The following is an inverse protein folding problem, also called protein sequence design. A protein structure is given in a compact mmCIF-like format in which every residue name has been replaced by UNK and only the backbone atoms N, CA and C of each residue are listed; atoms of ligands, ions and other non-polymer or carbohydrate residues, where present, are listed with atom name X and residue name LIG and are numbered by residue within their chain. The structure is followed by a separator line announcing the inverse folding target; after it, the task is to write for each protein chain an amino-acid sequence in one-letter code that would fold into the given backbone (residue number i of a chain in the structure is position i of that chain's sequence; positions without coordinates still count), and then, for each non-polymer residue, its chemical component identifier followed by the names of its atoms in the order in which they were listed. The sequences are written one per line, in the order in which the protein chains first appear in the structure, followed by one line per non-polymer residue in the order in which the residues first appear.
data_IF_395462449005
#
_entry.id   IF_395462449005
#
_cell.length_a   1.000
_cell.length_b   1.000
_cell.length_c   1.000
_cell.angle_alpha   90.00
_cell.angle_beta   90.00
_cell.angle_gamma   90.00
#
_symmetry.space_group_name_H-M   'P 1'
#
loop_
_entity.id
_entity.type
_entity.pdbx_description
1 polymer ?
#
# COMPACT_ATOMS: atom_id res chain seq x y z
N UNK A 1 3.62 19.42 -22.23
CA UNK A 1 4.51 18.20 -20.84
C UNK A 1 4.08 17.11 -20.53
N UNK A 2 2.46 16.87 -21.02
CA UNK A 2 1.75 15.77 -20.55
C UNK A 2 2.07 14.42 -22.01
N UNK A 3 2.41 14.86 -22.98
CA UNK A 3 2.80 14.35 -23.98
C UNK A 3 3.92 13.90 -23.93
N UNK A 4 4.92 14.30 -23.63
CA UNK A 4 6.43 14.00 -23.46
C UNK A 4 7.05 12.74 -22.45
N UNK A 5 6.12 12.95 -21.07
CA UNK A 5 6.08 12.41 -20.65
C UNK A 5 5.33 10.96 -21.29
N UNK A 6 4.41 10.43 -21.15
CA UNK A 6 3.52 9.51 -22.39
C UNK A 6 4.53 8.65 -22.75
N UNK A 7 5.43 9.84 -23.86
CA UNK A 7 6.21 9.22 -24.71
C UNK A 7 7.32 8.42 -24.00
N UNK A 8 8.03 9.40 -23.02
CA UNK A 8 9.14 9.12 -21.80
C UNK A 8 8.59 7.48 -21.64
N UNK A 9 7.23 7.31 -20.91
CA UNK A 9 6.98 5.98 -20.04
C UNK A 9 7.01 5.04 -21.23
N UNK A 10 6.78 5.23 -22.65
CA UNK A 10 6.39 3.96 -23.43
C UNK A 10 7.72 3.73 -24.07
N UNK A 11 8.28 4.87 -24.11
CA UNK A 11 10.10 4.58 -24.54
C UNK A 11 10.72 3.45 -23.19
N UNK A 12 10.48 3.74 -21.60
CA UNK A 12 10.85 3.51 -21.05
C UNK A 12 10.26 2.12 -20.83
N UNK A 13 8.77 1.40 -21.43
CA UNK A 13 8.36 0.37 -21.31
C UNK A 13 8.86 -0.38 -22.42
N UNK A 14 9.20 -0.06 -23.71
CA UNK A 14 10.08 -0.87 -24.81
C UNK A 14 11.72 -0.93 -24.40
N UNK A 15 12.09 -0.45 -23.87
CA UNK A 15 13.57 -0.55 -23.03
C UNK A 15 13.51 -1.40 -21.97
N UNK A 16 12.63 -1.56 -21.06
CA UNK A 16 12.45 -2.91 -20.16
C UNK A 16 11.94 -3.89 -21.25
N UNK A 17 11.17 -4.17 -22.19
CA UNK A 17 10.59 -5.42 -22.40
C UNK A 17 11.87 -5.73 -23.83
N UNK A 18 12.74 -5.03 -24.08
CA UNK A 18 13.83 -5.19 -24.92
C UNK A 18 14.98 -5.45 -24.80
N UNK A 19 15.09 -5.61 -23.50
CA UNK A 19 16.51 -5.28 -22.36
C UNK A 19 16.79 -6.52 -22.13
N UNK A 20 18.11 -6.83 -22.09
CA UNK A 20 19.17 -7.95 -21.39
C UNK A 20 19.74 -7.01 -20.16
N UNK A 21 19.33 -5.62 -19.97
CA UNK A 21 19.71 -4.66 -19.30
C UNK A 21 18.79 -4.22 -17.81
N UNK A 22 19.22 -4.90 -16.69
CA UNK A 22 19.15 -4.82 -15.64
C UNK A 22 18.81 -4.03 -14.89
N UNK A 23 19.46 -2.32 -15.22
CA UNK A 23 19.56 -1.07 -15.10
C UNK A 23 19.64 0.12 -15.81
N UNK A 24 18.57 0.71 -15.55
CA UNK A 24 18.36 2.30 -16.68
C UNK A 24 18.59 3.66 -15.16
N UNK A 25 19.26 4.24 -15.95
CA UNK A 25 19.42 5.21 -15.74
C UNK A 25 18.32 6.26 -16.10
N UNK A 26 17.54 6.76 -15.33
CA UNK A 26 16.44 7.59 -15.88
C UNK A 26 16.83 9.18 -15.31
N UNK A 27 17.00 10.25 -15.93
CA UNK A 27 17.55 11.85 -15.96
C UNK A 27 16.88 12.79 -15.84
N UNK A 28 16.75 14.29 -15.73
CA UNK A 28 16.55 15.19 -16.06
C UNK A 28 14.75 14.93 -15.18
N UNK A 29 14.73 14.04 -14.55
CA UNK A 29 13.06 14.39 -13.77
C UNK A 29 13.29 15.55 -12.61
N UNK A 30 12.34 16.52 -12.09
CA UNK A 30 12.57 17.52 -11.45
C UNK A 30 11.12 17.55 -10.93
N UNK A 31 10.73 17.75 -9.47
CA UNK A 31 9.94 18.31 -8.46
C UNK A 31 8.59 17.02 -8.86
N UNK A 32 7.66 17.11 -9.01
CA UNK A 32 6.34 16.47 -9.17
C UNK A 32 6.56 15.48 -10.82
N UNK A 33 7.52 15.99 -11.59
CA UNK A 33 7.91 15.10 -12.61
C UNK A 33 8.10 13.71 -12.56
N UNK A 34 8.42 13.46 -11.29
CA UNK A 34 8.93 12.09 -11.04
C UNK A 34 7.62 11.32 -10.58
N UNK A 35 6.51 11.75 -10.15
CA UNK A 35 5.50 11.28 -9.37
C UNK A 35 4.39 11.02 -10.62
N UNK A 36 5.11 11.88 -12.02
CA UNK A 36 3.99 11.76 -12.81
C UNK A 36 4.69 10.57 -13.54
N UNK A 37 5.89 10.38 -13.81
CA UNK A 37 6.78 9.50 -14.96
C UNK A 37 6.27 7.69 -14.17
N UNK A 38 6.20 8.02 -12.96
CA UNK A 38 6.05 6.67 -12.34
C UNK A 38 4.45 6.36 -11.77
N UNK A 39 3.57 7.28 -12.66
CA UNK A 39 2.02 7.34 -12.63
C UNK A 39 1.83 6.54 -13.92
N UNK A 40 2.20 6.70 -15.29
CA UNK A 40 2.29 6.51 -16.44
C UNK A 40 3.43 5.18 -16.48
N UNK A 41 4.33 5.00 -15.65
CA UNK A 41 4.85 3.43 -16.05
C UNK A 41 4.33 2.57 -15.30
N UNK A 42 3.12 2.86 -13.74
CA UNK A 42 2.25 2.11 -13.60
C UNK A 42 1.32 1.61 -14.29
N UNK A 43 0.54 2.43 -14.77
CA UNK A 43 -0.55 2.45 -15.94
C UNK A 43 0.06 1.47 -17.03
N UNK A 44 1.41 1.51 -17.39
CA UNK A 44 1.30 1.19 -18.89
C UNK A 44 2.40 -0.43 -18.99
N UNK A 45 3.14 -0.61 -17.62
CA UNK A 45 3.93 -1.50 -17.86
C UNK A 45 3.55 -2.89 -17.06
N UNK A 46 1.83 -2.52 -16.24
CA UNK A 46 1.56 -4.03 -16.01
C UNK A 46 2.17 -4.86 -15.01
N UNK A 47 3.03 -4.40 -14.27
CA UNK A 47 3.99 -5.38 -13.47
C UNK A 47 4.43 -4.95 -11.95
N UNK A 48 4.40 -5.32 -11.26
CA UNK A 48 4.68 -4.79 -10.13
C UNK A 48 6.00 -3.77 -9.88
N UNK A 49 5.42 -2.34 -9.25
CA UNK A 49 6.39 -1.37 -9.20
C UNK A 49 6.80 -0.84 -7.42
N UNK A 50 7.87 -1.66 -7.60
CA UNK A 50 8.58 -1.00 -5.81
C UNK A 50 9.27 0.55 -5.93
N UNK A 51 8.93 1.69 -5.34
CA UNK A 51 9.64 2.49 -5.36
C UNK A 51 10.58 2.67 -4.38
N UNK A 52 11.36 2.90 -4.21
CA UNK A 52 12.62 3.07 -2.67
C UNK A 52 13.04 4.61 -2.55
N UNK A 53 13.06 5.12 -1.96
CA UNK A 53 13.85 6.78 -1.77
C UNK A 53 15.10 6.36 -0.76
N UNK A 54 15.84 7.03 -0.20
CA UNK A 54 17.14 7.44 0.72
C UNK A 54 16.02 7.33 2.15
N UNK A 55 15.20 8.60 2.13
CA UNK A 55 14.72 8.79 3.60
C UNK A 55 12.88 8.16 3.61
N UNK A 56 12.86 8.60 4.43
CA UNK A 56 11.14 8.40 4.92
C UNK A 56 10.28 9.27 4.59
N UNK A 57 10.62 10.40 4.67
CA UNK A 57 10.03 11.82 4.36
C UNK A 57 9.89 11.89 2.90
N UNK A 58 10.53 11.89 2.21
CA UNK A 58 10.87 11.77 1.01
C UNK A 58 10.03 10.13 -0.06
N UNK A 59 9.85 9.37 1.06
CA UNK A 59 8.66 8.30 0.43
C UNK A 59 7.42 8.97 0.57
N UNK A 60 7.21 9.22 1.60
CA UNK A 60 5.68 10.32 2.16
C UNK A 60 5.56 11.19 1.40
N UNK A 61 6.07 12.02 0.85
CA UNK A 61 6.16 12.92 -0.07
C UNK A 61 5.65 12.98 -0.91
N UNK A 62 6.48 11.88 -2.05
CA UNK A 62 6.38 10.78 -3.19
C UNK A 62 5.46 10.52 -3.26
N UNK A 63 4.41 9.64 -2.60
CA UNK A 63 3.50 9.34 -2.02
C UNK A 63 2.07 9.71 -2.25
N UNK A 64 2.41 10.84 -1.45
CA UNK A 64 1.07 12.08 -1.61
C UNK A 64 1.17 12.58 -2.68
N UNK A 65 2.44 13.15 -3.50
CA UNK A 65 2.20 13.67 -5.01
C UNK A 65 1.61 12.09 -5.59
N UNK A 66 1.92 10.81 -5.86
CA UNK A 66 1.19 10.12 -6.28
C UNK A 66 0.01 9.88 -6.12
N UNK A 67 -0.65 10.25 -5.08
CA UNK A 67 -1.81 9.68 -4.98
C UNK A 67 -2.38 10.51 -5.58
N UNK A 68 -2.04 11.89 -5.83
CA UNK A 68 -2.90 13.18 -6.40
C UNK A 68 -3.01 12.88 -7.63
N UNK A 69 -1.84 12.74 -8.66
CA UNK A 69 -2.05 11.97 -9.57
C UNK A 69 -3.12 10.66 -10.27
N UNK A 70 -2.94 9.85 -9.07
CA UNK A 70 -3.75 9.05 -9.41
C UNK A 70 -5.27 8.78 -9.54
N UNK A 71 -5.47 10.50 -8.42
CA UNK A 71 -7.01 10.35 -7.90
C UNK A 71 -7.73 11.19 -9.39
N UNK A 72 -7.34 11.39 -10.65
CA UNK A 72 -7.48 12.56 -11.41
C UNK A 72 -8.66 11.46 -12.22
N UNK A 73 -10.19 12.33 -12.27
CA UNK A 73 -11.04 11.86 -12.92
C UNK A 73 -11.03 11.05 -14.41
N UNK A 74 -10.22 11.86 -15.04
CA UNK A 74 -9.83 11.23 -16.40
C UNK A 74 -9.39 9.79 -16.70
N UNK A 75 -8.99 9.21 -15.42
CA UNK A 75 -8.47 8.05 -15.61
C UNK A 75 -9.15 6.95 -14.70
N UNK A 76 -10.52 7.32 -14.68
CA UNK A 76 -11.75 6.49 -14.10
C UNK A 76 -11.60 5.24 -14.75
N UNK A 77 -11.53 4.83 -15.94
CA UNK A 77 -11.70 3.60 -17.08
C UNK A 77 -10.59 3.09 -16.72
N UNK A 78 -9.18 3.65 -16.33
CA UNK A 78 -8.36 2.98 -15.75
C UNK A 78 -8.09 1.90 -15.05
N UNK A 79 -8.45 0.13 -15.11
CA UNK A 79 -8.11 -0.48 -13.17
C UNK A 79 -7.24 0.18 -12.88
N UNK A 80 -7.97 0.60 -11.75
CA UNK A 80 -7.68 1.14 -10.25
C UNK A 80 -5.78 0.71 -9.83
N UNK A 81 -4.94 1.74 -10.01
CA UNK A 81 -3.51 1.28 -9.96
C UNK A 81 -3.63 2.14 -8.64
N UNK A 82 -3.55 1.48 -7.24
CA UNK A 82 -3.90 1.40 -5.99
C UNK A 82 -2.16 1.92 -5.49
N UNK A 83 -1.87 3.15 -4.81
CA UNK A 83 -0.55 3.23 -4.44
C UNK A 83 -0.61 3.23 -3.16
N UNK A 84 0.30 2.14 -2.88
CA UNK A 84 0.66 1.81 -1.27
C UNK A 84 1.63 2.62 -0.64
N UNK A 85 2.12 3.24 0.34
CA UNK A 85 3.01 3.58 1.56
C UNK A 85 3.70 2.06 2.08
N UNK A 86 4.60 2.23 2.37
CA UNK A 86 5.26 0.64 3.28
C UNK A 86 6.29 1.65 3.61
N UNK A 87 5.54 2.40 5.22
CA UNK A 87 6.55 3.14 5.98
C UNK A 87 7.39 2.72 6.92
N UNK A 88 8.44 3.22 6.98
CA UNK A 88 9.04 2.84 8.46
C UNK A 88 8.45 2.82 9.59
N UNK A 89 9.12 1.91 10.89
CA UNK A 89 8.91 1.88 12.16
C UNK A 89 9.47 3.26 12.56
N UNK A 90 8.99 4.62 13.12
CA UNK A 90 9.37 5.23 14.29
C UNK A 90 10.60 5.07 15.69
N UNK A 91 9.94 3.72 15.99
CA UNK A 91 10.07 3.01 16.81
C UNK A 91 11.36 2.39 16.94
N UNK A 92 12.41 3.17 17.96
CA UNK A 92 13.97 2.54 17.95
C UNK A 92 13.91 0.71 18.41
N UNK A 93 14.80 0.11 17.92
CA UNK A 93 15.35 -1.27 18.41
C UNK A 93 15.36 -1.07 19.77
N UNK A 94 14.46 -2.01 20.35
CA UNK A 94 14.50 -2.08 22.35
C UNK A 94 13.86 -1.22 22.77
N UNK A 95 13.11 -0.46 22.10
CA UNK A 95 12.09 0.35 23.07
C UNK A 95 10.92 -0.56 23.46
N UNK A 96 10.01 -0.41 24.37
CA UNK A 96 9.10 -0.81 24.49
C UNK A 96 7.74 -0.30 23.78
N UNK A 97 7.63 0.18 23.10
CA UNK A 97 6.61 1.79 22.35
C UNK A 97 6.33 0.57 21.48
N UNK A 98 5.14 0.39 21.05
CA UNK A 98 4.61 -0.13 19.81
C UNK A 98 4.37 1.17 18.75
N UNK A 99 4.65 0.56 17.30
CA UNK A 99 4.29 1.35 16.01
C UNK A 99 2.89 2.24 16.28
N UNK A 100 3.19 3.54 15.87
CA UNK A 100 1.16 3.80 15.96
C UNK A 100 0.43 2.96 15.11
N UNK A 101 -0.95 2.99 15.50
CA UNK A 101 -1.68 1.88 14.77
C UNK A 101 -1.95 2.66 13.12
N UNK A 102 -1.55 3.80 12.64
CA UNK A 102 -2.15 3.83 11.52
C UNK A 102 -0.59 3.44 10.85
N UNK A 103 0.29 3.73 11.21
CA UNK A 103 1.52 3.52 10.54
C UNK A 103 1.82 1.14 10.58
N UNK A 104 1.41 0.73 11.73
CA UNK A 104 0.99 -0.76 11.58
C UNK A 104 0.01 -0.66 10.55
N UNK A 105 -1.00 0.02 10.11
CA UNK A 105 -1.95 -0.49 9.01
C UNK A 105 -1.61 -0.59 7.79
N UNK A 106 -0.99 0.94 7.53
CA UNK A 106 -0.35 1.27 6.59
C UNK A 106 0.93 0.42 5.99
N UNK A 107 1.51 -0.34 6.73
CA UNK A 107 2.62 -1.04 6.72
C UNK A 107 1.58 -2.65 6.27
N UNK A 108 0.91 -3.02 6.90
CA UNK A 108 -0.27 -4.57 6.68
C UNK A 108 -0.63 -4.64 4.60
N UNK A 109 -1.28 -2.84 4.76
CA UNK A 109 -1.97 -2.59 3.68
C UNK A 109 -0.98 -2.86 2.08
N UNK A 110 0.25 -2.30 2.41
CA UNK A 110 1.41 -2.62 1.74
C UNK A 110 1.77 -3.77 1.39
N UNK A 111 1.84 -4.89 2.41
CA UNK A 111 2.50 -6.06 2.32
C UNK A 111 1.31 -6.72 2.11
N UNK A 112 -0.17 -6.45 1.93
CA UNK A 112 -1.12 -6.94 1.74
C UNK A 112 -1.23 -6.81 -0.14
N UNK A 113 -1.05 -6.03 -0.27
CA UNK A 113 -0.84 -5.41 -2.01
C UNK A 113 0.30 -6.22 -2.92
N UNK A 114 1.39 -5.90 -2.23
CA UNK A 114 2.48 -7.19 -2.55
C UNK A 114 2.30 -8.84 -2.66
N UNK A 115 1.87 -8.65 -1.94
CA UNK A 115 1.40 -10.18 -1.49
C UNK A 115 0.10 -10.43 -2.59
N UNK A 116 -0.99 -9.64 -2.83
CA UNK A 116 -2.41 -10.41 -3.32
C UNK A 116 -2.39 -9.37 -5.11
N UNK A 117 -2.04 -8.46 -4.99
CA UNK A 117 -1.98 -7.73 -6.59
C UNK A 117 -1.26 -7.69 -7.50
N UNK A 118 -1.80 -8.01 -8.57
CA UNK A 118 -1.36 -8.80 -9.45
C UNK A 118 -0.01 -7.36 -9.78
N UNK A 119 -0.37 -6.30 -10.13
CA UNK A 119 0.24 -5.15 -10.25
C UNK A 119 0.43 -4.16 -9.26
N UNK A 120 0.86 -3.97 -7.94
CA UNK A 120 0.77 -3.41 -7.06
C UNK A 120 2.16 -2.54 -7.34
N UNK A 121 1.53 -1.00 -6.94
CA UNK A 121 2.82 0.22 -6.72
C UNK A 121 2.86 0.72 -5.29
N UNK A 122 3.64 0.75 -4.98
CA UNK A 122 4.09 0.62 -3.29
C UNK A 122 5.48 1.55 -3.41
N UNK A 123 5.59 2.60 -2.60
CA UNK A 123 6.26 3.29 -2.13
C UNK A 123 7.23 2.94 -1.00
N UNK A 124 8.32 2.83 -0.61
CA UNK A 124 8.67 2.90 0.43
C UNK A 124 10.26 3.75 0.73
N UNK A 125 10.79 3.76 1.69
CA UNK A 125 12.11 3.73 2.18
C UNK A 125 13.61 2.61 1.84
N UNK A 126 14.58 3.37 1.90
CA UNK A 126 15.55 2.06 2.19
C UNK A 126 15.72 1.52 4.16
N UNK A 127 15.19 2.55 4.75
CA UNK A 127 14.61 2.03 6.62
C UNK A 127 13.82 1.14 6.51
N UNK A 128 12.73 1.73 5.62
CA UNK A 128 11.29 0.24 5.89
C UNK A 128 11.57 -0.62 5.35
N UNK A 129 12.56 -1.00 4.07
CA UNK A 129 13.20 -1.95 3.62
C UNK A 129 14.06 -2.90 4.01
N UNK A 130 14.71 -2.46 4.56
CA UNK A 130 16.00 -3.07 5.98
C UNK A 130 14.89 -3.45 6.90
N UNK A 131 13.57 -3.12 7.27
CA UNK A 131 12.97 -3.97 8.29
C UNK A 131 12.64 -5.35 8.57
N UNK A 132 12.96 -6.28 9.53
CA UNK A 132 12.37 -7.34 9.33
C UNK A 132 10.68 -7.23 9.15
N UNK A 133 10.00 -7.89 8.52
CA UNK A 133 8.43 -8.09 7.94
C UNK A 133 7.55 -9.32 8.60
N UNK A 134 6.42 -9.45 8.70
CA UNK A 134 5.79 -10.69 9.25
C UNK A 134 6.14 -11.79 8.15
N UNK A 135 6.31 -13.19 7.87
CA UNK A 135 6.61 -13.96 7.20
C UNK A 135 5.71 -14.15 6.55
N UNK A 136 5.02 -14.03 4.87
CA UNK A 136 4.38 -14.49 4.21
C UNK A 136 3.42 -15.15 4.60
N UNK A 137 3.94 -16.78 4.76
CA UNK A 137 2.75 -17.44 5.27
C UNK A 137 2.01 -17.24 6.79
N UNK A 138 2.58 -16.74 7.73
CA UNK A 138 1.74 -16.08 8.67
C UNK A 138 0.86 -14.83 8.29
N UNK A 139 1.21 -14.09 7.96
CA UNK A 139 0.56 -12.83 7.30
C UNK A 139 -0.63 -13.30 6.32
N UNK A 140 -0.28 -14.40 5.41
CA UNK A 140 -1.74 -15.24 5.08
C UNK A 140 -2.58 -15.71 5.34
N UNK A 141 -2.36 -16.41 6.48
CA UNK A 141 -3.18 -17.19 7.74
C UNK A 141 -3.60 -16.47 8.63
N UNK A 142 -3.49 -14.96 8.44
CA UNK A 142 -3.80 -13.78 9.33
C UNK A 142 -4.99 -12.90 8.79
N UNK A 143 -5.20 -13.20 7.35
CA UNK A 143 -5.85 -11.91 6.57
C UNK A 143 -7.13 -12.69 6.51
N UNK A 144 -8.17 -11.97 7.05
CA UNK A 144 -9.61 -12.38 7.05
C UNK A 144 -10.78 -11.01 6.08
N UNK A 145 -11.26 -12.12 4.66
CA UNK A 145 -12.08 -11.87 3.59
C UNK A 145 -13.41 -11.43 4.14
N UNK A 146 -13.49 -10.32 3.91
CA UNK A 146 -15.39 -9.68 4.24
C UNK A 146 -15.64 -9.20 2.69
N UNK A 147 -16.68 -9.96 1.80
CA UNK A 147 -17.14 -9.38 0.64
C UNK A 147 -18.88 -8.92 1.29
N UNK A 148 -19.59 -8.21 -0.01
CA UNK A 148 -21.05 -7.45 0.17
C UNK A 148 -21.48 -8.44 0.07
N UNK A 149 -22.51 -8.89 0.71
CA UNK A 149 -23.63 -9.56 0.65
C UNK A 149 -22.83 -11.39 1.36
N UNK A 150 -21.98 -11.37 1.77
CA UNK A 150 -21.62 -12.51 2.06
C UNK A 150 -22.10 -13.14 3.76
N UNK A 151 -22.69 -14.36 3.84
CA UNK A 151 -22.82 -14.56 5.27
C UNK A 151 -22.29 -15.36 6.18
N UNK A 152 -22.22 -14.03 6.96
CA UNK A 152 -21.08 -14.35 8.22
C UNK A 152 -21.60 -14.79 9.72
N UNK A 153 -20.75 -15.64 10.00
CA UNK A 153 -20.76 -15.95 11.16
C UNK A 153 -20.00 -14.77 12.22
N UNK A 154 -21.45 -14.29 12.78
CA UNK A 154 -20.54 -12.98 13.91
C UNK A 154 -19.64 -13.83 15.37
N UNK A 155 -20.09 -14.55 15.69
CA UNK A 155 -19.43 -15.27 16.69
C UNK A 155 -18.11 -15.84 16.10
N UNK A 156 -17.68 -16.47 15.27
CA UNK A 156 -16.42 -16.67 14.53
C UNK A 156 -15.65 -15.60 14.41
N UNK A 157 -16.37 -14.46 13.45
CA UNK A 157 -15.30 -13.45 13.33
C UNK A 157 -15.11 -12.48 14.62
N UNK A 158 -15.95 -12.43 15.61
CA UNK A 158 -15.55 -11.47 16.68
C UNK A 158 -14.32 -12.43 17.66
N UNK A 159 -14.59 -14.05 17.43
CA UNK A 159 -13.58 -14.80 18.00
C UNK A 159 -11.99 -14.76 16.92
N UNK A 160 -11.87 -14.54 16.00
CA UNK A 160 -11.20 -14.42 15.11
C UNK A 160 -10.20 -12.86 15.20
N UNK A 161 -11.08 -12.04 14.93
CA UNK A 161 -10.56 -10.53 15.17
C UNK A 161 -9.95 -10.40 16.60
N UNK A 162 -10.78 -11.18 18.02
CA UNK A 162 -9.59 -11.26 19.08
C UNK A 162 -8.44 -11.44 18.71
N UNK A 163 -8.86 -12.31 18.48
CA UNK A 163 -7.18 -13.70 18.54
C UNK A 163 -6.45 -12.89 17.49
N UNK A 164 -6.77 -12.02 16.52
CA UNK A 164 -5.70 -11.17 16.16
C UNK A 164 -5.48 -9.81 16.61
N UNK A 165 -5.66 -9.47 17.64
CA UNK A 165 -5.38 -8.98 18.75
C UNK A 165 -6.01 -7.34 18.67
N UNK A 166 -7.46 -7.49 17.87
CA UNK A 166 -8.28 -6.79 17.66
C UNK A 166 -8.94 -6.48 19.16
N UNK A 167 -9.17 -4.85 19.54
CA UNK A 167 -9.77 -4.92 20.82
C UNK A 167 -11.35 -4.37 20.83
N UNK A 168 -11.86 -4.99 21.42
CA UNK A 168 -13.73 -4.96 21.86
C UNK A 168 -13.68 -3.98 22.54
N UNK A 169 -14.65 -2.67 21.70
CA UNK A 169 -14.28 -1.58 22.55
C UNK A 169 -16.61 -1.15 22.41
N UNK A 170 -16.83 -0.40 23.19
CA UNK A 170 -18.46 0.24 23.04
C UNK A 170 -18.75 0.73 21.99
N UNK A 171 -17.71 1.40 21.64
CA UNK A 171 -17.63 2.40 20.24
C UNK A 171 -16.55 2.41 19.52
N UNK A 172 -15.95 1.90 18.34
CA UNK A 172 -14.99 1.83 17.38
C UNK A 172 -14.31 3.61 17.24
N UNK A 173 -13.31 3.87 17.72
CA UNK A 173 -12.91 5.25 17.40
C UNK A 173 -11.18 5.05 16.50
N UNK A 174 -10.51 3.75 17.09
CA UNK A 174 -9.33 3.40 16.64
C UNK A 174 -9.18 2.65 15.92
N UNK A 175 -8.09 2.59 14.49
CA UNK A 175 -7.85 1.19 13.87
C UNK A 175 -7.28 0.09 15.14
N UNK A 176 -8.10 -0.89 14.58
CA UNK A 176 -7.94 -2.10 15.90
C UNK A 176 -9.00 -2.28 16.40
N UNK A 177 -9.93 -1.27 16.99
CA UNK A 177 -11.23 -1.61 17.89
C UNK A 177 -12.12 -2.00 16.45
N UNK A 178 -12.92 -3.19 17.24
CA UNK A 178 -14.43 -3.62 16.98
C UNK A 178 -15.21 -3.43 17.94
N UNK A 179 -16.82 -3.34 17.60
CA UNK A 179 -17.66 -3.44 18.26
C UNK A 179 -18.66 -4.35 17.67
N UNK A 180 -19.99 -4.68 18.78
CA UNK A 180 -20.93 -5.87 18.34
C UNK A 180 -22.33 -4.62 19.24
N UNK A 181 -22.87 -4.65 18.06
CA UNK A 181 -24.13 -4.42 19.45
C UNK A 181 -25.43 -5.12 18.53
N UNK A 182 -26.64 -5.78 18.58
CA UNK A 182 -27.51 -6.33 18.15
C UNK A 182 -27.58 -7.08 16.98
N UNK A 183 -26.15 -7.88 16.83
CA UNK A 183 -25.84 -8.61 15.57
C UNK A 183 -25.77 -7.76 14.42
N UNK A 184 -24.60 -6.39 14.77
CA UNK A 184 -24.36 -5.54 13.90
C UNK A 184 -23.30 -5.55 14.36
N UNK A 185 -21.82 -6.12 13.70
CA UNK A 185 -20.83 -5.55 13.79
C UNK A 185 -20.23 -4.38 13.17
N UNK A 186 -18.67 -3.30 13.70
CA UNK A 186 -18.41 -2.76 13.40
C UNK A 186 -17.01 -2.84 13.64
N UNK A 187 -16.07 -2.72 12.88
CA UNK A 187 -14.45 -3.10 12.85
C UNK A 187 -14.08 -1.53 12.19
N UNK A 188 -13.26 -0.84 13.01
CA UNK A 188 -12.20 0.18 12.73
C UNK A 188 -11.42 -0.38 11.96
N UNK A 189 -10.85 0.10 10.71
CA UNK A 189 -9.85 -0.53 9.51
C UNK A 189 -9.98 0.79 8.73
N UNK A 190 -8.76 1.07 8.84
CA UNK A 190 -8.37 2.56 8.14
C UNK A 190 -8.26 2.27 6.56
N UNK A 191 -8.14 1.06 6.58
CA UNK A 191 -7.97 0.36 4.79
C UNK A 191 -8.87 -0.98 4.56
N UNK A 192 -10.04 -0.73 4.33
CA UNK A 192 -11.06 -1.68 3.34
C UNK A 192 -9.79 -2.04 2.26
N UNK A 193 -9.74 -3.19 2.35
CA UNK A 193 -9.27 -3.97 1.06
C UNK A 193 -10.45 -4.94 0.78
#
# INVERSE_FOLDING_TARGET
MERSLREAAGELKARIEAANEKRFPVMGLKGAANALMLREAALTLGRPILVVTPQASEAEALAAELAFFLDQPADRDSAHCQMHLLPAWEVRPFSQLSPPPDVQAAQLAALFALARTPTPLVVTSLEALMMRTIPRRVFEDSVIRIAPAEVLDLEALVEALAGMGYQRVPQTEEPGDFSVRGGIGWVSHRTII
#
